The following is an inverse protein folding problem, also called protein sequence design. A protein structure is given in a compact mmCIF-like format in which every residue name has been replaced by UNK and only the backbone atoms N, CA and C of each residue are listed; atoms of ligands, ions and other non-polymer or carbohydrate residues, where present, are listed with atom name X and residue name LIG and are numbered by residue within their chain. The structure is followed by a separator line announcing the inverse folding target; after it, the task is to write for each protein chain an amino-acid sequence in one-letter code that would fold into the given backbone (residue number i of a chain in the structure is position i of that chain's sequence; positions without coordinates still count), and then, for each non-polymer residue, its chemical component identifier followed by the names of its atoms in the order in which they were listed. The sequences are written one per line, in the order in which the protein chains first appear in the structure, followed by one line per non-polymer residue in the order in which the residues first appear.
data_IF_022336546402
#
_entry.id   IF_022336546402
#
_cell.length_a   1.000
_cell.length_b   1.000
_cell.length_c   1.000
_cell.angle_alpha   90.00
_cell.angle_beta   90.00
_cell.angle_gamma   90.00
#
_symmetry.space_group_name_H-M   'P 1'
#
loop_
_entity.id
_entity.type
_entity.pdbx_description
1 polymer ?
#
# COMPACT_ATOMS: atom_id res chain seq x y z
N UNK A 1 -36.98 88.52 -38.31
CA UNK A 1 -38.52 87.13 -37.43
C UNK A 1 -37.93 86.11 -37.02
N UNK A 2 -37.56 85.98 -35.71
CA UNK A 2 -37.06 84.48 -35.21
C UNK A 2 -38.19 83.74 -34.35
N UNK A 3 -38.10 82.49 -34.45
CA UNK A 3 -39.27 81.41 -34.20
C UNK A 3 -38.41 80.73 -33.16
N UNK A 4 -38.58 80.85 -32.25
CA UNK A 4 -38.49 80.08 -30.66
C UNK A 4 -38.86 78.49 -30.61
N UNK A 5 -37.69 77.56 -30.85
CA UNK A 5 -38.25 76.10 -30.78
C UNK A 5 -37.96 75.09 -29.07
N UNK A 6 -39.32 74.71 -28.15
CA UNK A 6 -38.74 74.51 -27.07
C UNK A 6 -38.35 73.22 -27.35
N UNK A 7 -36.97 73.26 -26.55
CA UNK A 7 -36.71 71.87 -26.34
C UNK A 7 -37.11 71.08 -24.73
N UNK A 8 -37.72 69.68 -25.32
CA UNK A 8 -38.21 69.22 -24.20
C UNK A 8 -37.18 68.19 -23.55
N UNK A 9 -36.66 67.73 -22.45
CA UNK A 9 -35.72 67.11 -21.74
C UNK A 9 -36.33 66.14 -21.65
N UNK A 10 -35.50 64.57 -22.50
CA UNK A 10 -36.14 63.42 -22.03
C UNK A 10 -34.96 62.57 -21.02
N UNK A 11 -35.85 62.49 -19.68
CA UNK A 11 -34.62 62.08 -18.80
C UNK A 11 -34.67 60.27 -18.84
N UNK A 12 -33.26 59.96 -19.25
CA UNK A 12 -33.19 58.58 -19.40
C UNK A 12 -32.55 57.96 -17.57
N UNK A 13 -33.47 57.18 -17.35
CA UNK A 13 -33.75 56.09 -16.39
C UNK A 13 -32.27 55.21 -16.79
N UNK A 14 -31.17 54.94 -16.07
CA UNK A 14 -30.45 53.87 -16.00
C UNK A 14 -30.65 53.38 -15.06
N UNK A 15 -31.65 51.83 -15.15
CA UNK A 15 -31.77 50.88 -14.73
C UNK A 15 -30.03 49.64 -14.27
N UNK A 16 -29.69 50.37 -13.19
CA UNK A 16 -28.56 49.06 -12.62
C UNK A 16 -28.90 47.86 -12.43
N UNK A 17 -28.74 46.90 -13.52
CA UNK A 17 -28.91 45.30 -13.04
C UNK A 17 -27.70 44.84 -12.35
N UNK A 18 -27.77 44.43 -11.04
CA UNK A 18 -27.09 43.75 -10.14
C UNK A 18 -27.05 42.38 -10.52
N UNK A 19 -26.17 41.65 -11.38
CA UNK A 19 -25.86 40.07 -10.98
C UNK A 19 -25.19 39.23 -10.05
N UNK A 20 -26.47 38.74 -9.53
CA UNK A 20 -25.84 37.96 -8.18
C UNK A 20 -25.30 37.21 -8.32
N UNK A 21 -23.77 37.13 -8.43
CA UNK A 21 -23.22 35.64 -9.17
C UNK A 21 -23.32 34.63 -7.87
N UNK A 22 -23.53 33.56 -7.89
CA UNK A 22 -23.96 32.31 -7.40
C UNK A 22 -22.47 31.82 -6.66
N UNK A 23 -22.08 32.43 -6.01
CA UNK A 23 -20.49 31.04 -6.13
C UNK A 23 -21.18 29.51 -5.26
N UNK A 24 -21.45 28.75 -6.20
CA UNK A 24 -21.16 27.14 -5.85
C UNK A 24 -19.94 26.73 -5.59
N UNK A 25 -20.01 27.01 -3.80
CA UNK A 25 -18.85 26.23 -2.99
C UNK A 25 -19.04 24.65 -3.25
N UNK A 26 -18.20 23.85 -4.43
CA UNK A 26 -18.82 22.69 -4.20
C UNK A 26 -18.43 22.23 -2.86
N UNK A 27 -19.51 21.30 -2.28
CA UNK A 27 -19.60 20.43 -1.10
C UNK A 27 -18.76 19.59 -1.21
N UNK A 28 -17.60 19.52 -0.77
CA UNK A 28 -16.66 17.88 -0.46
C UNK A 28 -17.62 17.32 0.52
N UNK A 29 -18.59 16.26 0.22
CA UNK A 29 -18.58 15.41 0.68
C UNK A 29 -17.36 14.46 1.24
N UNK A 30 -17.25 14.77 2.60
CA UNK A 30 -16.20 14.05 3.56
C UNK A 30 -16.97 12.24 3.74
N UNK A 31 -16.89 11.57 2.66
CA UNK A 31 -17.55 9.74 2.63
C UNK A 31 -17.09 9.89 3.81
N UNK A 32 -17.64 9.57 5.35
CA UNK A 32 -17.98 8.89 6.46
C UNK A 32 -17.58 7.91 6.46
N UNK A 33 -16.50 7.41 6.49
CA UNK A 33 -15.87 5.75 6.20
C UNK A 33 -16.37 5.18 7.68
N UNK A 34 -17.74 4.09 7.24
CA UNK A 34 -18.28 3.23 8.36
C UNK A 34 -16.81 2.54 9.16
N UNK A 35 -17.18 2.74 10.43
CA UNK A 35 -16.62 2.14 11.23
C UNK A 35 -16.66 0.65 11.46
N UNK A 36 -16.03 -0.31 11.29
CA UNK A 36 -16.75 -1.53 11.89
C UNK A 36 -16.82 -0.95 13.63
N UNK A 37 -17.68 -2.01 14.45
CA UNK A 37 -17.51 -2.06 15.74
C UNK A 37 -16.20 -2.29 17.04
N UNK A 38 -15.98 -3.14 16.05
CA UNK A 38 -14.31 -3.30 16.13
C UNK A 38 -12.69 -2.64 15.92
N UNK A 39 -13.04 -1.07 15.32
CA UNK A 39 -12.13 -0.35 15.16
C UNK A 39 -11.60 -0.03 13.90
N UNK A 40 -11.90 -1.31 12.87
CA UNK A 40 -11.54 -1.16 11.58
C UNK A 40 -12.09 -0.32 10.77
N UNK A 41 -11.81 0.56 9.74
CA UNK A 41 -11.98 1.08 8.60
C UNK A 41 -11.65 0.77 7.61
N UNK A 42 -12.94 0.58 6.07
CA UNK A 42 -12.41 0.54 4.80
C UNK A 42 -12.02 1.14 4.20
N UNK A 43 -10.82 0.91 3.89
CA UNK A 43 -10.02 1.83 2.67
C UNK A 43 -9.46 1.58 1.64
N UNK A 44 -10.34 0.41 1.32
CA UNK A 44 -10.90 1.02 -0.31
C UNK A 44 -12.23 0.75 -0.53
N UNK A 45 -13.02 0.86 -1.40
CA UNK A 45 -14.07 1.37 -1.55
C UNK A 45 -14.85 0.26 -2.59
N UNK A 46 -14.31 -0.58 -3.00
CA UNK A 46 -14.29 -1.58 -4.33
C UNK A 46 -15.07 -1.12 -5.29
N UNK A 47 -15.04 0.31 -5.76
CA UNK A 47 -15.38 0.60 -6.90
C UNK A 47 -14.74 1.71 -7.97
N UNK A 48 -13.85 2.33 -7.07
CA UNK A 48 -12.71 3.45 -7.42
C UNK A 48 -11.35 3.19 -6.63
N UNK A 49 -10.56 3.79 -7.52
CA UNK A 49 -8.77 4.44 -6.92
C UNK A 49 -8.94 5.22 -5.89
N UNK A 50 -10.40 6.06 -5.92
CA UNK A 50 -10.19 7.85 -4.77
C UNK A 50 -9.22 6.94 -3.74
N UNK A 51 -8.61 8.03 -3.13
CA UNK A 51 -7.50 7.56 -1.89
C UNK A 51 -6.67 6.59 -2.15
N UNK A 52 -6.08 6.30 -3.36
CA UNK A 52 -5.03 4.99 -3.78
C UNK A 52 -4.31 6.17 -4.83
N UNK A 53 -3.22 6.00 -5.27
CA UNK A 53 -2.28 6.68 -6.25
C UNK A 53 -1.23 5.53 -6.52
N UNK A 54 -1.30 5.05 -7.79
CA UNK A 54 -0.77 4.29 -8.62
C UNK A 54 -0.42 4.52 -9.84
N UNK A 55 0.04 3.73 -10.75
CA UNK A 55 -0.02 3.94 -11.86
C UNK A 55 -0.86 3.48 -12.94
N UNK A 56 -1.89 4.17 -13.59
CA UNK A 56 -3.04 3.62 -14.19
C UNK A 56 -2.74 2.37 -15.50
N UNK A 57 -1.29 2.29 -15.98
CA UNK A 57 -0.81 0.91 -16.61
C UNK A 57 -1.28 -0.10 -16.09
N UNK A 58 -1.27 -0.74 -14.93
CA UNK A 58 -1.26 -1.49 -13.93
C UNK A 58 -2.10 -1.67 -13.08
N UNK A 59 -2.72 -0.37 -12.41
CA UNK A 59 -3.60 -0.45 -11.52
C UNK A 59 -5.02 -0.07 -11.56
N UNK A 60 -6.38 -0.71 -11.43
CA UNK A 60 -7.39 -0.28 -11.36
C UNK A 60 -8.43 -0.86 -10.14
N UNK A 61 -9.91 -0.30 -10.55
CA UNK A 61 -10.52 -1.13 -9.16
C UNK A 61 -11.76 -1.97 -10.31
N UNK A 62 -11.96 -2.89 -10.25
CA UNK A 62 -12.84 -3.92 -11.25
C UNK A 62 -13.79 -4.95 -10.52
N UNK A 63 -14.99 -5.34 -10.61
CA UNK A 63 -15.61 -6.20 -9.59
C UNK A 63 -15.17 -5.98 -8.45
N UNK A 64 -15.47 -5.31 -7.84
CA UNK A 64 -15.11 -5.00 -6.65
C UNK A 64 -13.73 -5.02 -5.57
N UNK A 65 -12.43 -5.04 -6.91
CA UNK A 65 -11.59 -5.80 -6.52
C UNK A 65 -10.66 -4.59 -6.96
N UNK A 66 -9.47 -4.10 -5.88
CA UNK A 66 -8.38 -3.69 -6.57
C UNK A 66 -7.51 -4.68 -7.50
N UNK A 67 -7.28 -4.12 -8.19
CA UNK A 67 -6.56 -4.78 -9.83
C UNK A 67 -5.14 -4.75 -9.74
N UNK A 68 -4.45 -5.52 -9.50
CA UNK A 68 -3.06 -5.01 -10.69
C UNK A 68 -2.53 -5.98 -11.55
N UNK A 69 -1.84 -5.62 -12.83
CA UNK A 69 -2.10 -6.61 -13.51
C UNK A 69 -0.35 -6.37 -14.89
N UNK A 70 -0.10 -7.12 -15.26
CA UNK A 70 1.36 -6.96 -15.54
C UNK A 70 0.59 -7.97 -17.16
N UNK A 71 0.57 -7.41 -18.02
CA UNK A 71 0.60 -8.19 -19.45
C UNK A 71 1.81 -8.43 -20.30
N UNK A 72 1.62 -9.06 -21.37
CA UNK A 72 2.74 -9.22 -22.06
C UNK A 72 3.15 -7.45 -22.99
N UNK A 73 1.83 -7.20 -23.05
CA UNK A 73 1.95 -5.30 -23.43
C UNK A 73 2.89 -4.39 -22.51
N UNK A 74 2.54 -4.89 -21.26
CA UNK A 74 3.26 -3.78 -20.22
C UNK A 74 4.22 -4.29 -19.51
N UNK A 75 5.03 -5.41 -19.66
CA UNK A 75 5.80 -5.40 -19.03
C UNK A 75 6.71 -4.49 -17.87
N UNK A 76 6.68 -4.72 -16.97
CA UNK A 76 7.59 -3.83 -15.75
C UNK A 76 9.14 -3.73 -16.08
N UNK A 77 10.06 -3.03 -15.78
CA UNK A 77 11.37 -2.81 -16.06
C UNK A 77 11.64 -2.71 -14.57
N UNK A 78 10.71 -2.18 -13.41
CA UNK A 78 11.42 -2.21 -12.24
C UNK A 78 9.85 -2.44 -11.07
N UNK A 79 9.65 -2.66 -9.79
CA UNK A 79 8.37 -2.99 -9.42
C UNK A 79 7.46 -1.75 -9.10
N UNK A 80 6.20 -1.59 -9.46
CA UNK A 80 5.89 -0.49 -9.42
C UNK A 80 3.98 -0.90 -7.77
N UNK A 81 4.08 0.29 -7.20
CA UNK A 81 3.10 0.09 -6.17
C UNK A 81 1.97 1.07 -6.31
N UNK A 82 0.78 0.75 -6.29
CA UNK A 82 -0.43 1.76 -5.37
C UNK A 82 0.03 1.71 -4.11
N UNK A 83 -0.51 3.07 -3.86
CA UNK A 83 -0.17 3.39 -2.67
C UNK A 83 -1.38 4.03 -2.09
N UNK A 84 -2.20 3.88 -1.04
CA UNK A 84 -3.12 4.26 0.21
C UNK A 84 -2.66 6.06 0.64
N UNK A 85 -3.54 7.19 0.52
CA UNK A 85 -3.45 8.39 0.42
C UNK A 85 -3.95 8.84 1.82
N UNK A 86 -4.27 7.78 2.43
CA UNK A 86 -4.90 8.42 3.81
C UNK A 86 -4.25 8.57 5.12
N UNK A 87 -3.01 7.98 4.90
CA UNK A 87 -1.98 8.29 5.92
C UNK A 87 -0.62 7.59 5.95
N UNK A 88 -0.24 7.86 7.01
CA UNK A 88 1.12 6.87 7.07
C UNK A 88 1.49 6.29 8.49
N UNK A 89 0.55 5.15 8.61
CA UNK A 89 0.10 4.42 9.81
C UNK A 89 1.48 4.01 10.44
N UNK A 90 1.12 3.97 11.97
CA UNK A 90 2.42 3.83 12.71
C UNK A 90 2.07 2.30 13.14
N UNK A 91 1.61 2.42 14.29
CA UNK A 91 0.77 1.22 15.03
C UNK A 91 -0.71 1.07 13.83
N UNK A 92 -0.92 -0.59 14.14
CA UNK A 92 -1.43 -0.72 13.06
C UNK A 92 -2.19 -2.40 12.83
N UNK A 93 -3.29 -3.15 12.45
CA UNK A 93 -3.80 -3.89 12.14
C UNK A 93 -4.31 -3.44 10.51
N UNK A 94 -3.82 -4.28 9.45
CA UNK A 94 -4.47 -4.15 8.39
C UNK A 94 -4.66 -5.66 7.89
N UNK A 95 -5.43 -5.44 7.24
CA UNK A 95 -6.62 -7.44 7.12
C UNK A 95 -6.99 -7.18 5.72
N UNK A 96 -7.55 -8.12 4.68
CA UNK A 96 -7.68 -7.92 3.52
C UNK A 96 -7.91 -9.64 3.04
N UNK A 97 -8.37 -9.54 1.75
CA UNK A 97 -7.94 -11.01 1.04
C UNK A 97 -7.64 -10.35 -0.25
N UNK A 98 -6.61 -11.36 -0.74
CA UNK A 98 -5.72 -11.39 -1.66
C UNK A 98 -6.30 -12.79 -2.81
N UNK A 99 -5.49 -12.56 -4.37
CA UNK A 99 -5.54 -14.06 -4.89
C UNK A 99 -4.40 -13.24 -6.39
N UNK A 100 -3.43 -14.35 -6.85
CA UNK A 100 -3.01 -14.12 -7.36
C UNK A 100 -2.45 -15.25 -8.39
N UNK A 101 -2.12 -14.92 -9.40
CA UNK A 101 -2.12 -15.94 -10.67
C UNK A 101 -0.87 -16.90 -10.24
N UNK A 102 -0.30 -18.20 -10.79
CA UNK A 102 0.65 -18.90 -10.54
C UNK A 102 2.05 -18.33 -10.93
N UNK A 103 1.94 -16.97 -11.81
CA UNK A 103 3.37 -16.69 -12.19
C UNK A 103 3.68 -15.44 -10.98
N UNK A 104 2.48 -15.16 -10.66
CA UNK A 104 2.65 -13.52 -9.76
C UNK A 104 3.73 -13.61 -8.78
N UNK A 105 3.65 -11.75 -8.83
CA UNK A 105 4.69 -11.88 -7.24
C UNK A 105 4.40 -10.40 -6.98
N UNK A 106 3.96 -10.34 -5.86
CA UNK A 106 3.26 -9.26 -5.28
C UNK A 106 3.57 -9.25 -3.75
N UNK A 107 3.37 -8.17 -2.88
CA UNK A 107 3.52 -8.01 -1.84
C UNK A 107 2.74 -6.65 -1.21
N UNK A 108 2.62 -6.60 0.58
CA UNK A 108 2.13 -5.66 1.25
C UNK A 108 2.93 -4.53 2.22
N UNK A 109 3.55 -3.55 1.41
CA UNK A 109 4.16 -2.75 1.60
C UNK A 109 3.94 -1.61 3.12
N UNK A 110 4.22 -1.69 3.93
CA UNK A 110 4.19 -1.01 5.00
C UNK A 110 5.17 -0.47 5.84
N UNK A 111 4.91 0.90 6.68
CA UNK A 111 5.79 2.19 7.48
C UNK A 111 7.29 2.43 5.97
N UNK A 112 6.83 2.40 4.74
CA UNK A 112 7.88 2.52 3.33
C UNK A 112 7.84 4.12 3.40
N UNK A 113 9.25 4.42 3.03
CA UNK A 113 9.27 5.80 1.83
C UNK A 113 8.78 5.24 0.39
N UNK A 114 8.54 6.47 0.27
CA UNK A 114 8.79 6.52 -1.63
C UNK A 114 9.92 7.02 -1.91
N UNK A 115 10.60 6.38 -3.11
CA UNK A 115 11.74 6.43 -3.95
C UNK A 115 10.86 7.84 -4.66
N UNK A 116 12.13 8.50 -4.69
CA UNK A 116 12.13 10.02 -5.82
C UNK A 116 12.29 9.72 -7.16
N UNK A 117 13.35 8.93 -7.03
CA UNK A 117 13.77 8.72 -8.35
C UNK A 117 13.78 7.66 -9.40
N UNK A 118 12.65 6.88 -8.42
CA UNK A 118 11.93 5.68 -9.66
C UNK A 118 10.21 5.94 -9.28
N UNK A 119 9.49 6.34 -10.13
CA UNK A 119 8.03 6.24 -9.87
C UNK A 119 7.94 5.76 -9.68
N UNK A 120 6.59 5.36 -8.66
CA UNK A 120 5.63 4.55 -7.89
C UNK A 120 6.40 3.44 -7.16
N UNK A 121 7.51 3.36 -6.98
CA UNK A 121 8.55 2.74 -5.77
C UNK A 121 8.64 2.86 -4.56
N UNK A 122 8.32 2.09 -3.80
CA UNK A 122 8.53 1.84 -2.44
C UNK A 122 9.35 1.23 -1.81
N UNK A 123 9.61 1.56 -0.92
CA UNK A 123 11.14 0.93 0.07
C UNK A 123 10.83 0.50 1.50
N UNK A 124 10.85 -0.49 2.01
CA UNK A 124 10.08 -0.64 3.35
C UNK A 124 9.89 -2.05 3.46
N UNK A 125 9.21 -2.31 5.12
CA UNK A 125 8.65 -3.44 5.10
C UNK A 125 7.98 -3.94 4.12
N UNK A 126 7.28 -5.72 4.05
CA UNK A 126 6.51 -6.29 3.00
C UNK A 126 6.42 -7.63 3.67
N UNK A 127 5.07 -7.49 3.18
CA UNK A 127 4.30 -8.99 3.61
C UNK A 127 4.23 -9.28 2.15
N UNK A 128 5.36 -10.68 1.90
CA UNK A 128 5.28 -11.22 0.75
C UNK A 128 4.16 -11.86 0.29
N UNK A 129 4.03 -12.02 -1.37
CA UNK A 129 2.61 -12.73 -2.09
C UNK A 129 3.28 -13.07 -3.28
N UNK A 130 3.13 -14.52 -3.24
CA UNK A 130 3.51 -14.61 -4.78
C UNK A 130 3.07 -16.14 -5.11
N UNK A 131 2.43 -16.60 -6.41
CA UNK A 131 1.23 -17.32 -6.74
C UNK A 131 2.16 -18.92 -6.80
N UNK A 132 3.08 -19.19 -6.28
CA UNK A 132 3.91 -20.56 -6.20
C UNK A 132 3.91 -20.21 -4.67
N UNK A 133 3.65 -19.56 -4.31
CA UNK A 133 3.46 -19.89 -2.20
C UNK A 133 5.46 -20.28 -1.70
N UNK A 134 6.36 -19.39 -2.79
CA UNK A 134 7.60 -19.83 -2.57
C UNK A 134 8.09 -18.83 -1.16
N UNK A 135 7.05 -17.74 -1.02
CA UNK A 135 7.96 -16.43 -0.18
C UNK A 135 6.12 -15.73 0.73
N UNK A 136 5.16 -16.09 -0.05
CA UNK A 136 3.89 -16.21 0.77
C UNK A 136 3.97 -16.29 1.92
N UNK A 137 3.61 -15.28 3.14
CA UNK A 137 3.82 -15.00 4.53
C UNK A 137 5.40 -14.95 5.11
N UNK A 138 6.35 -14.74 4.21
CA UNK A 138 7.48 -14.41 5.09
C UNK A 138 7.73 -12.62 5.00
N UNK A 139 8.56 -12.25 6.34
CA UNK A 139 8.54 -10.40 6.59
C UNK A 139 9.74 -10.46 5.36
N UNK A 140 9.75 -9.54 4.53
CA UNK A 140 10.73 -8.62 3.54
C UNK A 140 10.82 -7.29 3.87
N UNK A 141 11.66 -7.12 3.19
CA UNK A 141 12.26 -4.75 3.67
C UNK A 141 12.53 -5.28 2.54
N UNK A 142 11.70 -4.58 1.40
CA UNK A 142 11.81 -4.02 0.06
C UNK A 142 13.05 -3.37 -0.22
N UNK A 143 14.05 -3.16 -1.51
CA UNK A 143 15.40 -2.61 -1.38
C UNK A 143 15.54 -1.80 -0.14
N UNK A 144 15.98 -2.76 1.35
CA UNK A 144 16.66 -2.70 1.61
C UNK A 144 17.26 -3.87 2.85
N UNK A 145 16.89 -4.36 3.74
CA UNK A 145 17.69 -5.54 4.57
C UNK A 145 17.41 -6.65 3.90
N UNK A 146 15.91 -6.12 2.60
CA UNK A 146 15.47 -7.83 2.54
C UNK A 146 15.13 -9.04 3.39
N UNK A 147 15.34 -10.49 3.41
CA UNK A 147 14.38 -10.84 4.22
C UNK A 147 14.31 -10.90 5.38
N UNK A 148 13.61 -10.52 6.18
CA UNK A 148 13.95 -10.62 8.24
C UNK A 148 13.35 -11.55 8.59
N UNK A 149 12.51 -12.27 7.97
CA UNK A 149 11.78 -14.01 8.77
C UNK A 149 11.30 -14.56 7.28
N UNK A 150 11.67 -15.51 7.41
CA UNK A 150 11.21 -16.36 6.19
C UNK A 150 9.67 -17.37 7.18
N UNK A 151 8.69 -17.85 6.19
CA UNK A 151 7.61 -18.67 6.73
C UNK A 151 8.20 -19.33 7.60
N UNK A 152 7.20 -19.70 8.58
CA UNK A 152 7.61 -20.52 9.82
C UNK A 152 8.72 -20.15 11.02
N UNK A 153 9.16 -18.68 11.12
CA UNK A 153 10.00 -18.23 11.73
C UNK A 153 9.50 -17.36 12.38
N UNK A 154 10.13 -16.67 13.97
CA UNK A 154 10.25 -15.98 14.78
C UNK A 154 12.03 -15.96 14.47
N UNK A 155 11.67 -14.04 14.40
CA UNK A 155 13.18 -13.59 14.41
C UNK A 155 12.79 -12.33 14.97
N UNK A 156 14.71 -11.68 15.32
CA UNK A 156 14.97 -11.09 15.94
C UNK A 156 16.29 -10.14 15.33
N UNK A 157 16.21 -8.96 15.11
CA UNK A 157 17.02 -8.34 14.03
C UNK A 157 17.80 -7.43 15.37
N UNK A 158 18.78 -7.69 15.49
CA UNK A 158 19.71 -6.82 16.64
C UNK A 158 19.81 -5.03 16.48
N UNK A 159 19.64 -4.43 17.24
CA UNK A 159 20.21 -3.13 17.46
C UNK A 159 21.65 -3.25 16.52
N UNK A 160 21.28 -1.83 15.77
CA UNK A 160 22.61 -1.78 14.63
C UNK A 160 23.42 -0.90 15.41
N UNK A 161 24.73 -2.17 14.83
CA UNK A 161 25.98 -1.82 15.54
C UNK A 161 26.93 -1.30 14.92
N UNK A 162 26.58 -0.93 13.71
CA UNK A 162 27.58 -0.27 12.87
C UNK A 162 28.38 -1.11 12.44
N UNK A 163 28.39 -2.30 12.27
CA UNK A 163 29.31 -3.44 11.81
C UNK A 163 28.81 -3.60 10.43
N UNK A 164 27.95 -3.40 9.75
CA UNK A 164 27.74 -3.80 8.20
C UNK A 164 28.12 -3.14 7.44
N UNK A 165 29.15 -3.39 6.23
CA UNK A 165 29.51 -2.69 5.09
C UNK A 165 28.51 -2.49 4.16
N UNK A 166 28.28 -1.54 3.12
CA UNK A 166 27.79 -1.45 1.98
C UNK A 166 28.01 -2.62 1.34
N UNK A 167 29.03 -3.27 1.40
CA UNK A 167 28.99 -4.52 0.41
C UNK A 167 28.29 -5.60 1.08
N UNK A 168 28.19 -5.90 2.76
CA UNK A 168 27.67 -6.99 3.08
C UNK A 168 26.16 -6.69 2.98
N UNK A 169 25.89 -5.52 2.92
CA UNK A 169 24.41 -5.43 2.67
C UNK A 169 23.79 -5.52 1.21
N UNK A 170 24.84 -5.36 0.46
CA UNK A 170 24.47 -5.95 -1.18
C UNK A 170 24.33 -7.37 -1.04
N UNK A 171 25.77 -7.98 -0.48
CA UNK A 171 25.81 -9.58 -0.38
C UNK A 171 24.26 -9.89 -0.50
N UNK A 172 23.94 -9.83 0.65
CA UNK A 172 22.42 -10.28 1.49
C UNK A 172 21.28 -9.87 0.33
N UNK A 173 21.61 -8.69 -0.14
CA UNK A 173 20.23 -8.28 -0.98
C UNK A 173 20.25 -9.58 -2.52
N UNK A 174 21.69 -10.06 -2.75
CA UNK A 174 21.80 -11.07 -3.84
C UNK A 174 21.28 -12.03 -3.67
N UNK A 175 21.56 -12.13 -2.03
CA UNK A 175 21.54 -13.97 -1.30
C UNK A 175 19.87 -13.98 -1.20
N UNK A 176 19.20 -13.19 -1.31
CA UNK A 176 17.70 -12.50 -0.79
C UNK A 176 17.67 -13.06 1.08
N UNK A 177 18.64 -12.97 1.69
CA UNK A 177 18.61 -12.91 3.04
C UNK A 177 19.46 -11.72 3.62
N UNK A 178 18.97 -11.92 4.58
CA UNK A 178 19.28 -10.67 6.05
C UNK A 178 20.65 -11.24 7.04
N UNK A 179 21.66 -10.89 7.10
CA UNK A 179 22.83 -12.12 7.78
C UNK A 179 22.94 -11.35 8.84
N UNK A 180 21.87 -10.41 9.58
CA UNK A 180 21.68 -9.65 11.00
C UNK A 180 20.64 -10.48 11.93
N UNK A 181 19.58 -11.49 11.17
CA UNK A 181 19.09 -11.95 11.93
C UNK A 181 19.04 -12.93 12.81
N UNK A 182 18.44 -13.20 13.73
CA UNK A 182 18.29 -14.17 14.53
C UNK A 182 17.35 -14.95 14.71
N UNK A 183 17.30 -16.01 14.48
CA UNK A 183 16.26 -16.99 14.55
C UNK A 183 15.73 -17.38 15.99
N UNK A 184 14.84 -16.69 16.56
CA UNK A 184 14.93 -17.18 18.15
C UNK A 184 13.22 -18.28 18.35
N UNK A 185 12.66 -18.53 17.43
CA UNK A 185 11.43 -19.68 17.61
C UNK A 185 10.97 -19.87 16.34
N UNK A 186 10.27 -21.19 16.33
CA UNK A 186 9.40 -21.57 14.66
C UNK A 186 8.13 -21.69 15.61
N UNK A 187 7.23 -20.95 13.95
CA UNK A 187 6.17 -21.36 13.73
C UNK A 187 5.81 -22.77 13.13
N UNK A 188 6.41 -23.72 13.34
CA UNK A 188 6.29 -24.73 11.83
C UNK A 188 7.04 -25.06 10.82
N UNK A 189 7.38 -25.61 10.20
CA UNK A 189 7.86 -25.98 9.19
C UNK A 189 7.10 -24.92 7.78
N UNK A 190 8.12 -24.72 7.09
CA UNK A 190 7.69 -23.27 6.04
C UNK A 190 6.88 -24.60 5.25
N UNK A 191 7.21 -25.70 4.72
CA UNK A 191 6.56 -26.29 3.70
C UNK A 191 5.08 -26.98 4.48
N UNK A 192 4.94 -27.29 5.87
CA UNK A 192 3.22 -27.11 6.61
C UNK A 192 2.82 -25.74 6.30
N UNK A 193 3.31 -25.18 6.40
CA UNK A 193 2.47 -23.67 6.58
C UNK A 193 2.10 -23.92 5.12
N UNK A 194 3.02 -24.10 4.11
CA UNK A 194 2.63 -23.70 2.37
C UNK A 194 1.39 -24.42 2.32
N UNK A 195 0.90 -25.51 3.09
CA UNK A 195 -0.35 -26.07 2.58
C UNK A 195 -1.63 -25.13 3.16
N UNK A 196 -1.61 -24.31 4.28
CA UNK A 196 -2.78 -23.69 4.60
C UNK A 196 -3.16 -22.68 3.78
N UNK A 197 -2.21 -22.23 2.17
CA UNK A 197 -2.07 -21.25 1.70
C UNK A 197 -2.65 -22.01 0.18
N UNK A 198 -4.05 -21.08 -0.25
CA UNK A 198 -4.91 -21.32 -1.25
C UNK A 198 -4.11 -21.05 -2.47
N UNK A 199 -3.54 -21.79 -3.46
CA UNK A 199 -3.02 -21.23 -5.02
C UNK A 199 -3.75 -20.66 -5.80
N UNK A 200 -3.96 -19.50 -6.29
CA UNK A 200 -4.80 -18.78 -7.22
C UNK A 200 -6.50 -18.92 -6.69
N UNK A 201 -6.53 -18.95 -5.47
CA UNK A 201 -7.89 -18.93 -4.81
C UNK A 201 -7.59 -17.52 -3.78
N UNK A 202 -8.94 -17.17 -3.23
CA UNK A 202 -8.86 -16.18 -2.30
C UNK A 202 -7.95 -16.47 -1.19
N UNK A 203 -7.25 -16.07 -0.30
CA UNK A 203 -6.86 -16.01 0.97
C UNK A 203 -6.72 -15.02 1.69
N UNK A 204 -6.99 -14.63 3.02
CA UNK A 204 -6.85 -13.52 3.83
C UNK A 204 -5.35 -12.80 4.60
N UNK A 205 -5.62 -11.71 4.82
CA UNK A 205 -4.09 -11.74 5.28
C UNK A 205 -4.74 -10.85 6.09
N UNK A 206 -3.71 -11.12 7.30
CA UNK A 206 -3.78 -9.70 8.45
C UNK A 206 -2.45 -9.08 8.92
N UNK A 207 -1.99 -8.26 8.91
CA UNK A 207 -0.84 -7.71 9.38
C UNK A 207 -1.32 -7.09 10.54
N UNK A 208 -0.16 -7.15 12.15
CA UNK A 208 -0.11 -6.67 13.07
C UNK A 208 0.89 -6.27 13.52
N UNK A 209 1.47 -4.87 13.65
CA UNK A 209 2.08 -4.02 13.52
C UNK A 209 2.28 -3.04 14.47
N UNK A 210 2.84 -3.71 15.55
CA UNK A 210 2.99 -2.53 16.73
C UNK A 210 4.52 -2.16 17.73
N UNK A 211 4.56 -1.02 17.50
CA UNK A 211 6.16 -1.05 17.89
C UNK A 211 7.56 -1.54 16.94
N UNK A 212 7.88 -2.61 17.88
CA UNK A 212 8.91 -2.77 16.96
C UNK A 212 8.83 -4.52 16.28
N UNK A 213 7.44 -4.90 16.71
CA UNK A 213 6.99 -5.98 16.65
C UNK A 213 6.10 -6.36 15.48
N UNK A 214 6.20 -6.89 14.62
CA UNK A 214 6.09 -7.36 13.27
C UNK A 214 5.35 -8.61 13.05
N UNK A 215 3.56 -9.02 13.19
CA UNK A 215 3.32 -10.27 12.47
C UNK A 215 2.96 -10.41 11.45
N UNK A 216 2.83 -11.42 10.42
CA UNK A 216 2.16 -11.40 9.49
C UNK A 216 1.21 -12.90 9.25
N UNK A 217 0.15 -12.90 8.93
CA UNK A 217 -0.95 -13.83 9.41
C UNK A 217 -0.95 -13.85 7.72
N UNK A 218 -1.42 -15.15 7.88
CA UNK A 218 -2.68 -15.68 6.37
C UNK A 218 -3.13 -17.09 6.73
N UNK A 219 -4.37 -16.53 6.16
CA UNK A 219 -5.67 -17.39 6.77
C UNK A 219 -6.10 -17.80 8.26
N UNK A 220 -5.30 -16.67 8.67
CA UNK A 220 -5.73 -16.40 10.47
C UNK A 220 -4.67 -16.94 11.05
N UNK A 221 -3.47 -17.72 10.25
CA UNK A 221 -2.37 -18.88 10.48
C UNK A 221 -1.25 -17.61 10.73
N UNK A 222 -0.04 -17.67 12.00
CA UNK A 222 0.61 -16.72 11.80
C UNK A 222 2.17 -17.54 10.91
N UNK A 223 2.80 -16.36 10.03
CA UNK A 223 3.25 -16.69 8.98
C UNK A 223 4.89 -16.41 9.22
N UNK A 224 5.03 -15.96 9.68
CA UNK A 224 5.94 -14.66 10.65
C UNK A 224 5.97 -14.20 11.57
N UNK A 225 7.01 -13.93 12.42
CA UNK A 225 7.07 -13.01 12.98
C UNK A 225 8.28 -12.47 13.53
N UNK A 226 8.44 -10.82 14.07
CA UNK A 226 9.70 -10.66 13.81
C UNK A 226 10.10 -9.28 14.60
N UNK A 227 10.92 -9.40 15.51
CA UNK A 227 11.45 -8.34 16.77
C UNK A 227 12.48 -7.50 16.41
N UNK A 228 12.33 -6.34 15.94
CA UNK A 228 13.48 -5.15 15.22
C UNK A 228 13.59 -4.43 15.83
N UNK A 229 14.77 -4.42 16.46
CA UNK A 229 15.49 -3.78 17.56
C UNK A 229 16.31 -2.64 16.84
N UNK A 230 16.76 -2.81 15.55
CA UNK A 230 17.22 -1.85 14.71
C UNK A 230 16.48 -0.45 14.52
N UNK A 231 16.75 0.17 15.60
CA UNK A 231 16.23 1.72 15.26
C UNK A 231 17.12 2.34 14.10
N UNK A 232 17.83 2.42 13.63
CA UNK A 232 18.65 2.51 12.11
C UNK A 232 17.82 2.54 10.82
N UNK A 233 17.60 1.34 10.57
CA UNK A 233 17.02 1.00 9.39
C UNK A 233 15.77 0.94 9.67
N UNK A 234 15.20 0.37 10.56
CA UNK A 234 14.01 -0.39 11.28
C UNK A 234 13.04 1.30 10.91
N UNK A 235 11.63 1.13 10.44
CA UNK A 235 10.55 2.54 10.66
C UNK A 235 9.26 2.11 11.44
N UNK A 236 9.46 3.48 12.24
CA UNK A 236 7.82 3.15 13.24
C UNK A 236 7.01 3.53 12.16
N UNK A 237 6.79 4.62 11.24
CA UNK A 237 5.56 4.69 10.39
C UNK A 237 5.98 5.03 8.86
N UNK A 238 5.31 5.05 8.00
CA UNK A 238 5.48 5.26 7.27
C UNK A 238 4.13 4.77 5.90
N UNK A 239 4.70 5.22 4.55
CA UNK A 239 3.59 4.62 3.48
C UNK A 239 2.54 3.18 3.97
N UNK A 240 1.85 2.76 3.39
CA UNK A 240 0.88 1.99 3.15
C UNK A 240 0.95 1.55 1.59
N UNK A 241 1.10 0.38 0.78
CA UNK A 241 0.85 0.10 -0.57
C UNK A 241 0.80 -0.98 -1.01
N UNK A 242 0.52 -1.51 -2.35
CA UNK A 242 0.24 -3.05 -2.70
C UNK A 242 1.29 -3.45 -4.14
N UNK A 243 2.06 -4.33 -4.65
CA UNK A 243 3.07 -3.84 -5.08
C UNK A 243 2.61 -5.09 -6.73
N UNK A 244 2.87 -4.62 -7.85
CA UNK A 244 3.24 -5.45 -9.13
C UNK A 244 4.63 -5.37 -9.11
N UNK A 245 5.17 -6.92 -9.32
CA UNK A 245 6.45 -7.18 -9.61
C UNK A 245 7.22 -7.26 -10.73
N UNK A 246 8.44 -6.74 -11.08
CA UNK A 246 9.06 -6.96 -12.19
C UNK A 246 9.01 -8.70 -12.24
N UNK A 247 8.68 -8.83 -14.34
CA UNK A 247 8.84 -10.20 -14.04
C UNK A 247 7.67 -10.70 -15.47
N UNK A 248 7.36 -12.13 -15.47
CA UNK A 248 6.34 -12.46 -16.42
C UNK A 248 5.24 -11.98 -16.05
N UNK A 249 4.21 -11.71 -17.25
CA UNK A 249 2.58 -11.68 -16.82
C UNK A 249 1.97 -12.16 -15.73
N UNK A 250 1.54 -10.90 -14.83
CA UNK A 250 0.58 -11.82 -13.32
C UNK A 250 -0.53 -11.25 -13.35
N UNK A 251 -1.64 -11.80 -12.56
CA UNK A 251 -2.48 -10.77 -12.01
C UNK A 251 -2.54 -11.25 -10.73
N UNK A 252 -2.89 -9.82 -9.80
CA UNK A 252 -3.21 -10.17 -8.61
C UNK A 252 -4.07 -9.13 -7.89
N UNK A 253 -4.80 -9.42 -6.90
CA UNK A 253 -6.43 -8.55 -6.85
C UNK A 253 -6.35 -8.63 -5.45
N UNK A 254 -6.53 -7.80 -4.72
CA UNK A 254 -6.96 -7.19 -3.34
C UNK A 254 -8.77 -6.79 -3.08
N UNK A 255 -9.34 -7.10 -1.66
CA UNK A 255 -10.26 -7.15 -1.66
C UNK A 255 -10.87 -6.43 -0.23
N UNK A 256 -11.89 -6.61 0.34
CA UNK A 256 -12.58 -6.24 2.20
C UNK A 256 -10.91 -5.44 2.49
N UNK A 257 -10.40 -4.18 1.87
CA UNK A 257 -8.93 -4.25 2.71
C UNK A 257 -9.58 -2.96 4.06
N UNK A 258 -9.38 -3.41 4.93
CA UNK A 258 -9.68 -2.96 6.17
C UNK A 258 -7.99 -2.25 7.08
N UNK A 259 -8.23 -1.56 7.41
CA UNK A 259 -7.13 -0.71 8.67
C UNK A 259 -7.68 -0.44 10.09
N UNK A 260 -6.78 -0.56 10.38
CA UNK A 260 -7.37 -0.04 12.47
C UNK A 260 -5.88 0.66 12.97
N UNK A 261 -5.83 1.73 13.17
CA UNK A 261 -5.06 2.46 14.00
C UNK A 261 -4.84 2.03 15.24
N UNK A 262 -3.87 1.92 16.21
CA UNK A 262 -3.67 1.39 17.29
C UNK A 262 -2.69 2.46 18.17
#
# INVERSE_FOLDING_TARGET
MAKRMNLTSLAAATGLMAVLTICVIPSCMAQTRKASTDGFVRIFDGKTLTGWEGDPTYWRAENGNLVGEITPATLLKTNSFIVWKGGQPGDFEFKGEFTITAEGNSGINYRSDRLTDVPFALRGYQADIDGRNRYTGQNYEERKRTTLAYRGQKTTIPAYSGAQTPEAVRANVKNNAWAGLTVTGSLGSSDSLKTLIKSEDWNTFHLVVKGNHLQHYVNDVLMSEVIDNDTVNGKTNGLLGVQVHVGPPMKVQYRSLMLKQL
#
